data_IF_535650987882
#
_entry.id   IF_535650987882
#
_cell.length_a   1.000
_cell.length_b   1.000
_cell.length_c   1.000
_cell.angle_alpha   90.00
_cell.angle_beta   90.00
_cell.angle_gamma   90.00
#
_symmetry.space_group_name_H-M   'P 1'
#
loop_
_entity.id
_entity.type
_entity.pdbx_description
1 polymer ?
#
# COMPACT_ATOMS: atom_id res chain seq x y z
N UNK A 1 -10.90 7.38 -4.20
CA UNK A 1 -12.34 7.30 -4.86
C UNK A 1 -12.76 6.15 -6.34
N UNK A 2 -13.82 5.80 -6.17
CA UNK A 2 -14.14 4.78 -7.23
C UNK A 2 -14.56 5.38 -8.40
N UNK A 3 -14.59 4.79 -9.94
CA UNK A 3 -15.34 5.75 -10.55
C UNK A 3 -16.57 4.22 -11.04
N UNK A 4 -18.01 4.43 -11.31
CA UNK A 4 -18.69 4.20 -11.93
C UNK A 4 -18.82 3.56 -13.29
N UNK A 5 -18.88 2.29 -13.64
CA UNK A 5 -19.24 2.41 -15.21
C UNK A 5 -19.67 3.19 -16.11
N UNK A 6 -20.96 4.17 -16.04
CA UNK A 6 -21.37 4.55 -16.72
C UNK A 6 -20.85 6.19 -16.84
N UNK A 7 -19.21 6.22 -16.90
CA UNK A 7 -18.63 7.68 -16.21
C UNK A 7 -18.75 8.61 -17.78
N UNK A 8 -18.97 9.44 -17.35
CA UNK A 8 -18.66 10.99 -18.29
C UNK A 8 -17.65 11.29 -17.96
N UNK A 9 -17.21 12.06 -19.01
CA UNK A 9 -15.74 12.82 -19.20
C UNK A 9 -15.23 13.84 -18.53
N UNK A 10 -16.56 14.72 -17.99
CA UNK A 10 -16.75 15.74 -17.03
C UNK A 10 -16.32 15.03 -15.59
N UNK A 11 -17.12 13.87 -15.44
CA UNK A 11 -17.14 13.26 -13.90
C UNK A 11 -14.96 12.95 -13.37
N UNK A 12 -14.76 12.69 -14.66
CA UNK A 12 -13.05 11.90 -14.70
C UNK A 12 -12.41 13.47 -14.47
N UNK A 13 -12.90 14.41 -15.14
CA UNK A 13 -12.15 15.68 -15.32
C UNK A 13 -12.21 15.98 -13.32
N UNK A 14 -13.40 16.53 -12.88
CA UNK A 14 -13.61 16.41 -11.55
C UNK A 14 -12.81 15.92 -10.29
N UNK A 15 -12.66 14.54 -10.73
CA UNK A 15 -12.20 13.76 -9.87
C UNK A 15 -10.97 13.68 -9.91
N UNK A 16 -9.99 13.87 -11.04
CA UNK A 16 -8.78 14.14 -11.49
C UNK A 16 -8.33 15.70 -10.55
N UNK A 17 -9.03 16.66 -10.41
CA UNK A 17 -9.26 17.98 -9.95
C UNK A 17 -8.93 17.51 -8.40
N UNK A 18 -10.07 17.21 -7.83
CA UNK A 18 -9.95 16.41 -6.45
C UNK A 18 -8.94 15.54 -5.76
N UNK A 19 -8.91 14.86 -6.65
CA UNK A 19 -7.10 13.92 -6.18
C UNK A 19 -6.10 14.67 -6.63
N UNK A 20 -5.81 15.47 -6.99
CA UNK A 20 -4.61 16.34 -6.92
C UNK A 20 -4.25 17.34 -6.45
N UNK A 21 -5.93 18.15 -6.07
CA UNK A 21 -5.28 19.46 -5.38
C UNK A 21 -6.37 19.55 -4.44
N UNK A 22 -7.67 18.24 -3.74
CA UNK A 22 -8.57 18.22 -3.11
C UNK A 22 -8.27 17.87 -1.87
N UNK A 23 -8.88 18.09 -0.81
CA UNK A 23 -8.76 17.63 0.46
C UNK A 23 -8.74 15.82 0.35
N UNK A 24 -9.93 15.24 -0.24
CA UNK A 24 -9.76 13.86 -0.16
C UNK A 24 -8.65 12.93 -1.02
N UNK A 25 -7.82 13.87 -2.00
CA UNK A 25 -7.09 13.40 -2.57
C UNK A 25 -5.32 13.29 -1.90
N UNK A 26 -5.24 14.96 -0.86
CA UNK A 26 -4.32 14.79 0.34
C UNK A 26 -4.28 13.95 1.64
N UNK A 27 -5.72 13.57 1.95
CA UNK A 27 -5.93 12.13 2.60
C UNK A 27 -5.81 11.15 2.22
N UNK A 28 -5.58 10.55 0.74
CA UNK A 28 -5.65 10.00 0.34
C UNK A 28 -4.17 9.44 0.39
N UNK A 29 -3.84 10.77 -0.42
CA UNK A 29 -1.59 10.71 -0.41
C UNK A 29 -1.30 10.29 0.62
N UNK A 30 -1.34 11.39 1.84
CA UNK A 30 -0.88 10.94 3.03
C UNK A 30 -0.65 9.31 4.31
N UNK A 31 -2.15 8.61 3.58
CA UNK A 31 -2.54 7.27 3.90
C UNK A 31 -1.49 6.38 3.15
N UNK A 32 -1.11 6.97 1.54
CA UNK A 32 -0.60 5.96 0.99
C UNK A 32 1.03 5.81 1.30
N UNK A 33 1.26 7.49 1.72
CA UNK A 33 2.59 7.53 2.14
C UNK A 33 3.04 6.48 3.46
N UNK A 34 1.96 6.72 4.57
CA UNK A 34 2.27 5.75 5.70
C UNK A 34 2.32 4.67 5.25
N UNK A 35 1.18 3.65 4.59
CA UNK A 35 1.61 2.61 4.23
C UNK A 35 2.79 1.53 3.70
N UNK A 36 3.02 2.81 2.78
CA UNK A 36 4.76 2.56 2.31
C UNK A 36 5.67 2.47 3.53
N UNK A 37 5.81 3.49 4.08
CA UNK A 37 6.60 3.92 5.11
C UNK A 37 6.76 2.63 5.93
N UNK A 38 5.43 2.27 6.27
CA UNK A 38 4.94 1.44 7.32
C UNK A 38 5.96 -0.37 6.71
N UNK A 39 5.62 -0.25 5.24
CA UNK A 39 6.00 -1.24 4.74
C UNK A 39 7.13 -1.94 4.34
N UNK A 40 8.48 -0.63 4.16
CA UNK A 40 9.81 -0.58 4.09
C UNK A 40 10.38 -1.14 5.86
N UNK A 41 9.87 -0.53 6.30
CA UNK A 41 9.83 -1.19 7.82
C UNK A 41 9.70 -2.05 8.25
N UNK A 42 8.62 -3.13 7.96
CA UNK A 42 8.34 -4.18 8.17
C UNK A 42 9.49 -5.26 7.04
N UNK A 43 9.56 -4.90 5.86
CA UNK A 43 10.57 -5.33 4.98
C UNK A 43 12.14 -5.39 4.97
N UNK A 44 12.47 -4.44 5.91
CA UNK A 44 14.60 -3.78 6.70
C UNK A 44 14.61 -5.15 7.28
N UNK A 45 15.52 -5.58 6.89
CA UNK A 45 16.74 -6.01 8.27
C UNK A 45 16.44 -5.86 9.52
N UNK A 46 15.69 -7.23 10.37
CA UNK A 46 15.05 -7.04 11.70
C UNK A 46 13.82 -6.04 11.69
N UNK A 47 13.09 -5.96 10.19
CA UNK A 47 11.87 -5.97 10.44
C UNK A 47 10.59 -7.02 10.82
N UNK A 48 9.48 -6.85 10.96
CA UNK A 48 8.53 -7.99 11.31
C UNK A 48 8.66 -9.18 10.23
N UNK A 49 8.16 -8.28 8.85
CA UNK A 49 8.22 -9.70 7.87
C UNK A 49 9.56 -9.89 7.27
N UNK A 50 10.49 -9.36 7.52
CA UNK A 50 11.66 -9.85 7.23
C UNK A 50 11.91 -11.03 8.11
N UNK A 51 11.90 -10.96 9.29
CA UNK A 51 12.22 -12.28 10.41
C UNK A 51 11.03 -13.10 11.00
N UNK A 52 9.85 -12.41 10.40
CA UNK A 52 8.92 -13.78 9.75
C UNK A 52 9.36 -15.00 8.92
N UNK A 53 9.77 -14.34 7.56
CA UNK A 53 10.83 -14.86 6.51
C UNK A 53 11.42 -15.79 7.02
N UNK A 54 12.85 -15.12 7.62
CA UNK A 54 13.65 -15.74 8.27
C UNK A 54 13.19 -17.16 9.08
N UNK A 55 11.95 -17.25 9.67
CA UNK A 55 11.50 -18.11 10.54
C UNK A 55 11.59 -19.09 9.89
N UNK A 56 10.64 -18.73 8.98
CA UNK A 56 9.57 -19.54 7.91
C UNK A 56 10.98 -20.21 7.12
N UNK A 57 12.04 -20.34 6.82
CA UNK A 57 12.86 -20.70 5.93
C UNK A 57 14.28 -21.63 7.02
N UNK A 58 14.01 -20.76 8.64
CA UNK A 58 14.74 -22.13 9.44
C UNK A 58 13.58 -23.13 9.65
N UNK A 59 12.23 -22.94 9.72
CA UNK A 59 11.39 -24.04 9.68
C UNK A 59 11.61 -24.84 8.92
N UNK A 60 10.98 -24.62 7.41
CA UNK A 60 11.35 -25.24 5.87
C UNK A 60 13.05 -26.48 5.99
N UNK A 61 13.37 -25.67 6.44
CA UNK A 61 15.20 -26.37 6.25
C UNK A 61 15.31 -26.98 7.40
N UNK A 62 14.62 -27.26 8.33
CA UNK A 62 14.64 -28.46 9.65
C UNK A 62 13.88 -29.46 10.00
N UNK A 63 12.95 -28.97 9.27
CA UNK A 63 11.98 -30.33 8.87
C UNK A 63 11.99 -31.30 7.89
N UNK A 64 13.42 -31.06 6.85
CA UNK A 64 13.89 -32.09 6.11
C UNK A 64 14.44 -33.21 7.05
N UNK A 65 14.62 -33.52 8.61
CA UNK A 65 14.86 -35.09 9.14
C UNK A 65 13.85 -35.46 10.19
#
# INVERSE_FOLDING_TARGET
MEINNGVKRQDVKELIRELMGGKKGKEMQLKAKKLKESSKSALQIGGSSYDNFERLLKEMLLEKH
#
